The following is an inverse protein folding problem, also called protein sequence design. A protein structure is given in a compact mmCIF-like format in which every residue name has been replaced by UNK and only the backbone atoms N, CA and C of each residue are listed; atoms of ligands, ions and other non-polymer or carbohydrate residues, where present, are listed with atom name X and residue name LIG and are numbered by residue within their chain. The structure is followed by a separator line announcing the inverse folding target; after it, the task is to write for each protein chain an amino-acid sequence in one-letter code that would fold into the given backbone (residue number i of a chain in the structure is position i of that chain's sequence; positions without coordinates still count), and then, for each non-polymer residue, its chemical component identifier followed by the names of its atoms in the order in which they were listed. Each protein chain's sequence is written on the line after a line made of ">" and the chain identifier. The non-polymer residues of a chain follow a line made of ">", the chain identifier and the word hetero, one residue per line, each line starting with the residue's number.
data_IF_623786335649
#
_entry.id   IF_623786335649
#
_cell.length_a   1.000
_cell.length_b   1.000
_cell.length_c   1.000
_cell.angle_alpha   90.00
_cell.angle_beta   90.00
_cell.angle_gamma   90.00
#
_symmetry.space_group_name_H-M   'P 1'
#
loop_
_entity.id
_entity.type
_entity.pdbx_description
1 polymer ?
#
# COMPACT_ATOMS: atom_id res chain seq x y z
N UNK A 1 -21.93 -6.57 -7.21
CA UNK A 1 -21.19 -7.11 -6.27
C UNK A 1 -20.95 -7.96 -6.87
N UNK A 2 -19.22 -8.40 -7.13
CA UNK A 2 -18.58 -9.56 -7.86
C UNK A 2 -17.52 -8.95 -8.68
N UNK A 3 -17.25 -10.50 -9.24
CA UNK A 3 -15.96 -10.05 -10.04
C UNK A 3 -16.35 -9.86 -11.44
N UNK A 4 -15.24 -8.67 -12.09
CA UNK A 4 -15.55 -8.33 -13.48
C UNK A 4 -14.20 -7.91 -14.33
N UNK A 5 -14.40 -7.94 -15.60
CA UNK A 5 -12.95 -7.70 -15.92
C UNK A 5 -13.29 -6.15 -16.45
N UNK A 6 -12.56 -5.39 -16.63
CA UNK A 6 -12.65 -3.53 -17.25
C UNK A 6 -11.86 -3.94 -18.74
N UNK A 7 -12.47 -3.10 -19.26
CA UNK A 7 -11.94 -2.77 -20.96
C UNK A 7 -10.33 -2.12 -20.89
N UNK A 8 -9.91 -1.86 -20.06
CA UNK A 8 -8.58 -1.24 -19.72
C UNK A 8 -7.31 -2.53 -18.74
N UNK A 9 -7.73 -3.39 -18.41
CA UNK A 9 -7.13 -4.47 -17.17
C UNK A 9 -7.43 -5.72 -17.59
N UNK A 10 -5.91 -6.30 -17.58
CA UNK A 10 -5.79 -7.74 -18.44
C UNK A 10 -6.10 -8.54 -16.89
N UNK A 11 -6.21 -8.11 -15.83
CA UNK A 11 -6.73 -8.71 -14.64
C UNK A 11 -8.05 -8.68 -14.29
N UNK A 12 -9.00 -9.25 -13.14
CA UNK A 12 -10.10 -9.24 -12.71
C UNK A 12 -10.04 -8.39 -11.74
N UNK A 13 -11.18 -7.87 -11.00
CA UNK A 13 -11.76 -6.69 -10.41
C UNK A 13 -12.72 -7.59 -9.27
N UNK A 14 -12.36 -6.50 -8.42
CA UNK A 14 -13.83 -7.29 -7.52
C UNK A 14 -14.33 -6.06 -7.21
N UNK A 15 -15.59 -6.23 -6.75
CA UNK A 15 -16.71 -4.99 -6.12
C UNK A 15 -17.13 -5.06 -5.26
N UNK A 16 -17.17 -4.97 -3.94
CA UNK A 16 -17.61 -5.29 -2.54
C UNK A 16 -18.16 -4.06 -1.91
N UNK A 17 -19.26 -3.76 -0.79
CA UNK A 17 -19.65 -3.16 -0.10
C UNK A 17 -19.13 -2.88 1.35
N UNK A 18 -18.37 -2.04 2.05
CA UNK A 18 -17.77 -2.36 2.97
C UNK A 18 -18.27 -0.94 3.95
N UNK A 19 -19.18 -1.08 5.08
CA UNK A 19 -19.62 -0.60 6.07
C UNK A 19 -20.32 0.99 4.83
N UNK A 20 -21.11 0.28 4.36
CA UNK A 20 -22.08 1.02 3.19
C UNK A 20 -21.57 1.58 1.88
N UNK A 21 -20.60 1.94 1.92
CA UNK A 21 -19.64 2.29 0.71
C UNK A 21 -19.26 1.32 -0.62
N UNK A 22 -19.71 1.42 -1.66
CA UNK A 22 -18.70 0.66 -2.43
C UNK A 22 -17.15 0.62 -2.61
N UNK A 23 -16.26 -0.67 -2.58
CA UNK A 23 -14.98 -0.43 -2.76
C UNK A 23 -14.69 -1.27 -4.19
N UNK A 24 -13.64 -1.01 -4.95
CA UNK A 24 -13.20 -2.28 -6.47
C UNK A 24 -11.78 -2.07 -6.12
N UNK A 25 -12.02 -3.41 -5.98
CA UNK A 25 -10.21 -3.90 -6.49
C UNK A 25 -9.75 -4.61 -7.49
N UNK A 26 -8.68 -4.49 -7.90
CA UNK A 26 -7.93 -5.49 -8.75
C UNK A 26 -7.43 -6.80 -7.53
N UNK A 27 -7.88 -7.70 -8.63
CA UNK A 27 -7.37 -9.15 -7.85
C UNK A 27 -5.83 -9.43 -8.23
N UNK A 28 -5.25 -9.26 -9.45
CA UNK A 28 -4.10 -9.57 -9.46
C UNK A 28 -4.06 -10.61 -10.22
N UNK A 29 -5.04 -11.18 -10.89
CA UNK A 29 -5.31 -12.52 -11.29
C UNK A 29 -5.92 -12.13 -12.73
N UNK A 30 -5.72 -13.30 -13.74
CA UNK A 30 -6.08 -13.20 -15.12
C UNK A 30 -6.91 -14.52 -15.08
N UNK A 31 -6.83 -15.15 -14.24
CA UNK A 31 -8.45 -16.26 -14.54
C UNK A 31 -9.51 -15.84 -13.77
N UNK A 32 -10.48 -16.41 -13.92
CA UNK A 32 -11.72 -15.58 -13.27
C UNK A 32 -12.06 -16.74 -12.53
N UNK A 33 -11.73 -18.26 -12.63
CA UNK A 33 -11.99 -18.76 -11.56
C UNK A 33 -11.37 -18.60 -9.92
N UNK A 34 -10.08 -18.21 -9.98
CA UNK A 34 -9.49 -17.85 -8.90
C UNK A 34 -9.37 -16.53 -8.24
N UNK A 35 -10.09 -15.53 -9.36
CA UNK A 35 -10.50 -14.07 -8.82
C UNK A 35 -11.94 -14.60 -7.90
N UNK A 36 -12.78 -15.01 -8.32
CA UNK A 36 -14.02 -15.83 -7.73
C UNK A 36 -13.55 -15.92 -6.76
N UNK A 37 -12.67 -17.09 -6.41
CA UNK A 37 -12.23 -17.53 -5.18
C UNK A 37 -11.57 -16.31 -4.12
N UNK A 38 -10.91 -15.50 -4.62
CA UNK A 38 -10.45 -14.63 -4.08
C UNK A 38 -11.42 -13.77 -3.09
N UNK A 39 -12.96 -13.62 -4.16
CA UNK A 39 -13.83 -12.85 -3.89
C UNK A 39 -14.21 -13.32 -2.59
N UNK A 40 -14.70 -14.78 -2.82
CA UNK A 40 -15.35 -15.53 -2.02
C UNK A 40 -14.80 -15.77 -0.81
N UNK A 41 -13.27 -15.42 -0.52
CA UNK A 41 -12.31 -15.54 0.63
C UNK A 41 -12.62 -13.87 1.40
N UNK A 42 -12.51 -12.99 0.26
CA UNK A 42 -12.87 -11.80 1.17
C UNK A 42 -14.19 -11.42 1.39
N UNK A 43 -15.51 -12.38 1.37
CA UNK A 43 -16.85 -11.86 1.75
C UNK A 43 -16.75 -12.56 3.31
N UNK A 44 -16.26 -13.82 3.43
CA UNK A 44 -16.03 -14.57 4.51
C UNK A 44 -14.99 -13.85 5.45
N UNK A 45 -13.84 -13.28 4.69
CA UNK A 45 -13.38 -11.97 6.05
C UNK A 45 -14.21 -10.89 6.27
N UNK A 46 -15.22 -10.05 5.46
CA UNK A 46 -15.79 -9.20 5.75
C UNK A 46 -16.97 -9.88 6.68
N UNK A 47 -17.77 -10.88 6.42
CA UNK A 47 -18.48 -11.62 7.49
C UNK A 47 -18.14 -11.66 8.89
N UNK A 48 -16.99 -12.47 8.99
CA UNK A 48 -15.93 -12.39 10.15
C UNK A 48 -15.79 -11.13 10.63
N UNK A 49 -15.66 -10.38 9.95
CA UNK A 49 -15.37 -8.86 10.64
C UNK A 49 -16.67 -8.46 11.80
N UNK A 50 -17.66 -8.31 10.53
CA UNK A 50 -18.68 -7.91 11.22
C UNK A 50 -19.77 -8.70 12.21
N UNK A 51 -19.49 -9.86 12.17
CA UNK A 51 -20.14 -10.28 13.01
C UNK A 51 -19.57 -11.32 14.22
N UNK A 52 -17.96 -11.07 14.16
CA UNK A 52 -17.03 -11.55 15.30
C UNK A 52 -15.76 -10.35 15.75
N UNK A 53 -15.72 -9.17 15.60
CA UNK A 53 -15.40 -8.55 15.82
C UNK A 53 -14.07 -8.51 15.25
N UNK A 54 -13.36 -9.23 14.14
CA UNK A 54 -11.99 -9.10 13.45
C UNK A 54 -11.86 -7.94 12.72
N UNK A 55 -10.53 -7.55 12.59
CA UNK A 55 -10.51 -6.17 11.52
C UNK A 55 -10.66 -6.69 9.89
N UNK A 56 -11.56 -5.77 9.51
CA UNK A 56 -12.13 -6.74 8.29
C UNK A 56 -10.45 -6.14 7.40
N UNK A 57 -10.73 -6.97 6.31
CA UNK A 57 -8.83 -6.91 5.31
C UNK A 57 -9.17 -5.71 4.59
N UNK A 58 -8.02 -4.87 5.03
CA UNK A 58 -7.52 -3.17 4.33
C UNK A 58 -7.47 -3.38 3.08
N UNK A 59 -8.24 -2.75 2.17
CA UNK A 59 -7.84 -2.79 0.95
C UNK A 59 -6.12 -2.72 0.18
N UNK A 60 -5.72 -3.71 -0.53
CA UNK A 60 -4.47 -3.75 -0.99
C UNK A 60 -4.19 -2.63 -1.47
N UNK A 61 -3.21 -1.53 -0.77
CA UNK A 61 -2.60 -0.94 -1.23
C UNK A 61 -1.70 -0.79 -1.90
N UNK A 62 -0.82 -0.30 -2.46
CA UNK A 62 0.82 -0.25 -2.47
C UNK A 62 1.51 0.49 -2.29
N UNK A 63 3.28 0.24 -2.04
CA UNK A 63 3.89 1.09 -1.35
C UNK A 63 3.58 2.20 -2.57
N UNK A 64 3.37 2.10 -3.95
CA UNK A 64 3.69 2.87 -4.81
C UNK A 64 2.60 4.28 -4.67
N UNK A 65 1.31 3.70 -4.49
CA UNK A 65 0.12 4.38 -4.15
C UNK A 65 0.30 5.07 -2.77
N UNK A 66 0.96 4.73 -1.61
CA UNK A 66 1.05 5.44 -0.46
C UNK A 66 2.17 6.39 -0.67
N UNK A 67 3.17 6.68 -1.72
CA UNK A 67 4.00 7.79 -1.83
C UNK A 67 3.46 8.40 -2.87
N UNK A 68 2.70 7.80 -3.65
CA UNK A 68 2.01 9.21 -4.65
C UNK A 68 0.71 10.01 -4.04
N UNK A 69 -0.15 8.99 -2.93
CA UNK A 69 -0.54 9.85 -1.70
C UNK A 69 0.25 11.26 -0.88
N UNK A 70 0.90 10.14 -0.46
CA UNK A 70 1.71 11.24 0.65
C UNK A 70 2.50 12.57 -0.13
N UNK A 71 3.04 12.32 -1.53
CA UNK A 71 3.69 13.10 -2.44
C UNK A 71 2.38 14.31 -3.03
N UNK A 72 1.40 14.19 -2.87
CA UNK A 72 0.35 14.77 -3.48
C UNK A 72 -0.37 15.84 -2.44
N UNK A 73 -0.35 14.78 -1.32
CA UNK A 73 -1.02 16.01 0.30
C UNK A 73 0.00 16.07 1.23
N UNK A 74 0.64 15.36 1.49
CA UNK A 74 1.81 16.27 2.74
C UNK A 74 3.02 16.82 2.33
N UNK A 75 3.91 16.44 1.30
CA UNK A 75 4.91 17.47 0.88
C UNK A 75 4.79 18.63 0.42
N UNK A 76 3.48 19.21 -0.14
CA UNK A 76 3.50 20.81 -0.46
C UNK A 76 3.63 21.32 0.64
N UNK A 77 2.92 20.76 2.03
CA UNK A 77 3.23 21.82 3.12
C UNK A 77 4.41 21.88 3.76
N UNK A 78 5.77 21.14 2.73
CA UNK A 78 6.72 21.47 3.69
C UNK A 78 7.60 22.06 3.07
N UNK A 79 9.09 22.80 4.11
CA UNK A 79 10.06 24.07 3.42
C UNK A 79 10.77 23.19 2.22
N UNK A 80 11.16 23.94 0.77
CA UNK A 80 11.59 23.66 -0.16
C UNK A 80 12.88 22.23 0.32
N UNK A 81 13.88 22.58 0.67
CA UNK A 81 14.77 21.67 1.25
C UNK A 81 13.91 20.18 1.60
N UNK A 82 12.84 20.09 2.41
CA UNK A 82 12.76 18.79 3.03
C UNK A 82 11.40 18.18 2.08
N UNK A 83 11.00 19.46 0.37
CA UNK A 83 10.36 18.93 -0.65
C UNK A 83 11.21 17.69 -1.40
N UNK A 84 11.93 18.46 -1.87
CA UNK A 84 13.41 18.24 -2.54
C UNK A 84 13.96 16.63 -1.82
N UNK A 85 14.10 16.52 -0.34
CA UNK A 85 14.12 15.23 0.05
C UNK A 85 12.78 14.11 0.07
N UNK A 86 11.91 14.99 0.03
CA UNK A 86 10.66 14.00 0.10
C UNK A 86 10.74 13.30 -1.41
N UNK A 87 10.95 14.26 -2.47
CA UNK A 87 11.12 13.66 -3.74
C UNK A 87 12.22 12.50 -4.03
N UNK A 88 13.44 12.05 -3.61
CA UNK A 88 14.34 11.60 -3.57
C UNK A 88 14.07 10.14 -3.02
N UNK A 89 13.56 10.14 -2.00
CA UNK A 89 13.42 9.02 -0.94
C UNK A 89 12.04 8.35 -1.56
N UNK A 90 11.24 9.16 -1.85
CA UNK A 90 9.65 8.61 -2.90
C UNK A 90 10.10 7.81 -3.84
N UNK A 91 10.97 8.01 -4.56
CA UNK A 91 10.95 8.06 -5.91
C UNK A 91 12.17 6.36 -5.33
N UNK A 92 13.21 6.46 -4.43
CA UNK A 92 14.29 5.63 -4.36
C UNK A 92 13.15 4.21 -3.69
N UNK A 93 12.55 4.51 -3.07
CA UNK A 93 11.80 3.46 -2.06
C UNK A 93 10.44 2.87 -2.82
N UNK A 94 9.95 3.56 -4.01
CA UNK A 94 9.37 3.08 -4.94
C UNK A 94 9.65 2.62 -5.77
N UNK A 95 10.59 2.78 -6.43
CA UNK A 95 12.04 1.39 -7.37
C UNK A 95 12.19 -0.27 -6.44
N UNK A 96 12.41 0.32 -5.64
CA UNK A 96 12.66 -0.69 -4.73
C UNK A 96 10.72 -2.02 -3.83
N UNK A 97 9.94 -0.99 -3.91
CA UNK A 97 9.17 -1.73 -3.06
C UNK A 97 7.55 -1.10 -3.23
N UNK A 98 7.76 -0.30 -4.70
CA UNK A 98 6.11 0.07 -5.30
C UNK A 98 5.43 -1.00 -5.50
N UNK A 99 5.75 -2.19 -5.90
CA UNK A 99 4.67 -3.12 -6.60
C UNK A 99 4.34 -4.11 -5.35
N UNK A 100 4.81 -3.69 -4.00
CA UNK A 100 4.38 -4.42 -2.72
C UNK A 100 3.54 -3.72 -2.33
N UNK A 101 2.14 -5.17 -1.93
CA UNK A 101 1.23 -4.72 -0.91
C UNK A 101 2.14 -3.71 0.60
N UNK A 102 0.97 -2.95 0.65
CA UNK A 102 1.26 -2.56 2.25
C UNK A 102 1.25 -3.41 3.76
N UNK A 103 1.12 -4.82 3.60
CA UNK A 103 0.80 -5.62 4.54
C UNK A 103 1.82 -6.86 4.09
N UNK A 104 2.94 -6.44 3.02
CA UNK A 104 3.99 -7.21 2.51
C UNK A 104 5.32 -6.54 2.76
N UNK A 105 5.14 -4.94 3.62
CA UNK A 105 6.17 -4.30 3.38
C UNK A 105 6.20 -4.50 5.48
N UNK A 106 7.23 -5.71 5.64
CA UNK A 106 7.62 -6.01 7.05
C UNK A 106 8.47 -5.37 7.58
N UNK A 107 8.52 -5.52 8.98
CA UNK A 107 9.70 -5.33 9.99
C UNK A 107 11.37 -5.55 9.14
N UNK A 108 11.30 -7.09 9.00
CA UNK A 108 12.17 -7.67 8.46
C UNK A 108 12.97 -6.85 7.30
N UNK A 109 12.05 -6.37 6.03
CA UNK A 109 12.34 -5.54 5.00
C UNK A 109 13.36 -4.28 5.01
N UNK A 110 12.51 -3.48 6.10
CA UNK A 110 13.11 -2.43 6.79
C UNK A 110 14.70 -2.93 7.26
N UNK A 111 14.64 -3.31 8.20
CA UNK A 111 16.03 -3.99 9.00
C UNK A 111 17.40 -4.03 7.87
N UNK A 112 16.49 -4.94 6.62
CA UNK A 112 17.06 -4.69 5.53
C UNK A 112 17.98 -4.52 4.49
N UNK A 113 16.67 -3.17 4.39
CA UNK A 113 17.46 -1.76 3.89
C UNK A 113 18.31 -1.09 5.13
N UNK A 114 17.84 -1.02 6.47
CA UNK A 114 18.78 0.12 7.28
C UNK A 114 20.08 -0.61 6.92
N UNK A 115 20.25 -1.90 7.36
CA UNK A 115 22.03 -2.34 6.81
C UNK A 115 22.35 -2.48 5.76
N UNK A 116 21.44 -2.60 4.34
CA UNK A 116 22.22 -1.94 3.46
C UNK A 116 22.61 -0.56 3.08
N UNK A 117 21.71 0.32 3.66
CA UNK A 117 21.78 1.60 3.59
C UNK A 117 22.72 2.38 4.34
N UNK A 118 23.08 1.49 5.59
CA UNK A 118 24.33 2.01 6.35
C UNK A 118 25.76 1.97 5.76
N UNK A 119 25.76 1.35 4.58
CA UNK A 119 26.89 0.89 4.03
C UNK A 119 27.11 2.26 3.37
N UNK A 120 26.19 2.99 2.53
CA UNK A 120 26.71 3.99 1.58
C UNK A 120 26.48 5.45 2.55
N UNK A 121 25.57 5.73 3.29
CA UNK A 121 24.98 6.79 4.39
C UNK A 121 25.05 7.01 5.72
N UNK A 122 25.06 8.00 6.73
CA UNK A 122 24.82 7.72 7.76
C UNK A 122 23.79 7.62 8.27
N UNK A 123 24.03 6.83 9.79
CA UNK A 123 22.15 6.81 10.20
C UNK A 123 21.35 7.81 10.39
N UNK A 124 21.73 8.91 10.48
CA UNK A 124 20.89 10.00 10.93
C UNK A 124 20.22 10.33 9.54
N UNK A 125 20.58 9.70 8.21
CA UNK A 125 20.57 10.06 6.78
C UNK A 125 19.25 9.11 6.72
N UNK A 126 19.46 7.70 6.77
CA UNK A 126 18.38 6.30 7.04
C UNK A 126 17.63 6.48 8.02
N UNK A 127 17.56 7.06 8.72
CA UNK A 127 16.39 7.39 10.18
C UNK A 127 15.39 8.62 9.40
N UNK A 128 15.90 9.25 8.75
CA UNK A 128 14.96 10.41 8.33
C UNK A 128 14.29 10.23 6.85
N UNK A 129 14.72 8.94 5.75
CA UNK A 129 14.27 8.37 5.21
C UNK A 129 13.18 7.41 5.44
N UNK A 130 13.24 6.55 6.72
CA UNK A 130 12.28 5.43 7.55
C UNK A 130 11.24 6.94 8.30
N UNK A 131 12.04 7.31 8.76
CA UNK A 131 10.69 8.84 8.87
C UNK A 131 9.62 9.22 8.20
N UNK A 132 9.85 9.34 6.76
CA UNK A 132 9.22 10.10 5.83
C UNK A 132 8.53 8.64 5.40
N UNK A 133 8.90 7.85 5.06
CA UNK A 133 7.78 6.32 5.27
C UNK A 133 6.95 6.16 6.38
N UNK A 134 7.12 5.88 8.01
CA UNK A 134 6.58 6.02 8.55
C UNK A 134 5.72 6.90 8.69
N UNK A 135 5.97 8.22 8.44
CA UNK A 135 4.83 9.69 8.44
C UNK A 135 3.94 9.19 7.31
N UNK A 136 4.39 8.50 6.30
CA UNK A 136 3.67 8.19 4.79
C UNK A 136 2.23 7.08 5.34
N UNK A 137 2.84 6.32 6.03
CA UNK A 137 1.91 4.54 6.79
C UNK A 137 1.04 4.83 7.85
N UNK A 138 1.10 6.08 7.96
CA UNK A 138 0.66 6.39 9.39
C UNK A 138 -0.41 7.66 8.71
N UNK A 139 -0.80 8.03 7.28
CA UNK A 139 -1.90 8.73 7.15
C UNK A 139 -2.69 8.07 6.00
N UNK A 140 -1.73 7.06 5.54
CA UNK A 140 -2.76 5.81 4.60
C UNK A 140 -3.37 5.16 5.55
N UNK A 141 -3.62 4.56 6.64
CA UNK A 141 -3.87 3.68 7.41
C UNK A 141 -5.44 4.66 8.65
N UNK A 142 -5.13 5.98 8.37
CA UNK A 142 -6.15 6.60 9.08
C UNK A 142 -7.18 6.94 8.04
#
# INVERSE_FOLDING_TARGET
>A
MGVYRRQDSTTYWMSLVVDGKRKRQDTGVQDRRVAEDIFAAWQVQLARAKWLGVPAPTPQHTVQELMREYAAKVTPRKSPASQRRDHVVLEQFGKRWGTLALDQLRTKTLEDYLTERLEDVTLATVSKELGILKSAYGRALR
#
